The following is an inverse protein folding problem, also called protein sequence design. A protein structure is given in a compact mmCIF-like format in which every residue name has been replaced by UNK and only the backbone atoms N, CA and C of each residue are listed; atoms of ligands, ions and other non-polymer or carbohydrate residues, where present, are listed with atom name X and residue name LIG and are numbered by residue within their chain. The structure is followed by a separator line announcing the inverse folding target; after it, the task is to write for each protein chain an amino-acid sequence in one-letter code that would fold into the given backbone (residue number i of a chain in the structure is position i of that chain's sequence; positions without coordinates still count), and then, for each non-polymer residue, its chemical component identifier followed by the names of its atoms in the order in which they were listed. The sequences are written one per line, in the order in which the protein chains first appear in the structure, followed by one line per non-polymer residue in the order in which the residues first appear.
data_IF_051016032068
#
_entry.id   IF_051016032068
#
_cell.length_a   1.000
_cell.length_b   1.000
_cell.length_c   1.000
_cell.angle_alpha   90.00
_cell.angle_beta   90.00
_cell.angle_gamma   90.00
#
_symmetry.space_group_name_H-M   'P 1'
#
loop_
_entity.id
_entity.type
_entity.pdbx_description
1 polymer ?
#
# COMPACT_ATOMS: atom_id res chain seq x y z
N UNK A 1 37.67 13.83 8.86
CA UNK A 1 36.59 12.83 8.41
C UNK A 1 35.45 12.93 8.50
N UNK A 2 33.97 13.46 8.06
CA UNK A 2 32.82 13.07 7.84
C UNK A 2 32.54 11.71 7.92
N UNK A 3 32.08 11.29 8.53
CA UNK A 3 31.33 10.25 8.94
C UNK A 3 29.81 11.11 8.22
N UNK A 4 29.24 10.69 7.36
CA UNK A 4 27.85 10.64 6.50
C UNK A 4 27.50 9.46 7.40
N UNK A 5 26.01 9.69 8.14
CA UNK A 5 25.19 9.00 9.34
C UNK A 5 24.37 8.81 7.94
N UNK A 6 23.68 7.73 7.48
CA UNK A 6 22.96 7.40 7.11
C UNK A 6 21.70 7.33 7.69
N UNK A 7 20.94 8.46 7.05
CA UNK A 7 19.91 8.30 7.88
C UNK A 7 19.00 7.06 7.20
N UNK A 8 18.45 6.27 8.14
CA UNK A 8 18.02 4.94 8.41
C UNK A 8 16.13 5.63 8.43
N UNK A 9 15.51 5.44 7.89
CA UNK A 9 13.96 5.78 7.64
C UNK A 9 13.25 5.30 8.77
N UNK A 10 12.62 5.02 9.54
CA UNK A 10 12.22 4.59 10.82
C UNK A 10 11.21 3.18 10.43
N UNK A 11 11.12 2.09 10.43
CA UNK A 11 10.08 1.08 10.55
C UNK A 11 8.80 1.31 9.94
N UNK A 12 8.10 1.99 9.49
CA UNK A 12 6.47 2.44 8.80
C UNK A 12 5.48 1.29 9.16
N UNK A 13 6.03 0.11 9.38
CA UNK A 13 4.88 -1.50 9.20
C UNK A 13 5.71 -2.28 9.89
N UNK A 14 4.90 -3.11 10.65
CA UNK A 14 5.08 -3.76 11.60
C UNK A 14 3.52 -4.99 12.25
N UNK A 15 4.54 -6.01 12.36
CA UNK A 15 3.31 -7.24 12.52
C UNK A 15 2.73 -6.63 14.07
N UNK A 16 1.68 -7.18 14.64
CA UNK A 16 0.90 -6.82 15.51
C UNK A 16 0.93 -8.30 16.02
N UNK A 17 0.67 -8.18 17.76
CA UNK A 17 1.33 -9.59 18.65
C UNK A 17 -0.55 -10.30 18.22
N UNK A 18 -0.36 -11.65 18.12
CA UNK A 18 -1.67 -12.69 18.25
C UNK A 18 -1.68 -13.23 16.62
N UNK A 19 -0.54 -12.78 15.65
CA UNK A 19 -0.14 -13.33 14.43
C UNK A 19 -0.02 -14.30 14.21
N UNK A 20 -0.48 -15.15 13.40
CA UNK A 20 0.09 -16.64 12.45
C UNK A 20 0.14 -16.23 11.34
N UNK A 21 1.04 -17.22 10.63
CA UNK A 21 1.63 -17.08 8.84
C UNK A 21 0.08 -17.03 8.24
N UNK A 22 -1.00 -17.69 8.83
CA UNK A 22 -2.39 -17.46 7.66
C UNK A 22 -3.03 -16.49 8.01
N UNK A 23 -3.12 -16.02 9.67
CA UNK A 23 -3.80 -14.91 9.71
C UNK A 23 -3.07 -13.61 10.58
N UNK A 24 -2.83 -12.32 9.99
CA UNK A 24 -1.72 -11.60 10.84
C UNK A 24 -2.58 -10.20 10.29
N UNK A 25 -2.13 -9.52 11.60
CA UNK A 25 -2.50 -7.84 11.57
C UNK A 25 -1.11 -7.34 11.24
N UNK A 26 -1.23 -6.23 10.65
CA UNK A 26 -0.45 -5.24 10.40
C UNK A 26 -0.62 -3.71 10.62
N UNK A 27 0.30 -3.21 11.52
CA UNK A 27 0.20 -1.82 11.95
C UNK A 27 1.20 -1.09 10.82
N UNK A 28 0.52 0.10 10.01
CA UNK A 28 1.06 0.77 8.84
C UNK A 28 0.89 2.44 9.96
N UNK A 29 2.18 3.18 9.88
CA UNK A 29 2.24 4.61 10.97
C UNK A 29 2.09 5.33 9.58
N UNK A 30 1.70 6.58 10.13
CA UNK A 30 1.50 7.48 9.20
C UNK A 30 0.76 7.39 7.56
N UNK A 31 -0.32 6.78 7.80
CA UNK A 31 -1.17 5.96 6.85
C UNK A 31 -2.62 5.95 7.54
N UNK A 32 -3.60 6.26 6.43
CA UNK A 32 -5.49 6.19 7.03
C UNK A 32 -5.81 5.96 5.70
N UNK A 33 -7.49 6.29 5.50
CA UNK A 33 -8.36 5.62 4.52
C UNK A 33 -8.05 5.47 3.23
N UNK A 34 -6.68 6.80 2.39
CA UNK A 34 -6.69 6.70 1.47
C UNK A 34 -5.69 5.18 1.09
N UNK A 35 -4.70 4.52 1.39
CA UNK A 35 -4.39 3.64 1.83
C UNK A 35 -4.78 2.13 1.62
N UNK A 36 -5.89 2.36 3.40
CA UNK A 36 -6.55 1.49 3.88
C UNK A 36 -7.78 1.09 2.75
N UNK A 37 -8.51 1.84 2.44
CA UNK A 37 -9.12 1.11 0.95
C UNK A 37 -8.67 0.84 -0.56
N UNK A 38 -7.70 1.17 -0.43
CA UNK A 38 -6.63 0.96 -1.88
C UNK A 38 -6.28 -0.38 -1.92
N UNK A 39 -5.17 -0.93 -0.67
CA UNK A 39 -4.80 -1.88 -0.40
C UNK A 39 -6.00 -3.07 -0.17
N UNK A 40 -6.86 -2.55 0.76
CA UNK A 40 -7.93 -3.68 1.09
C UNK A 40 -8.43 -4.47 -0.27
N UNK A 41 -8.89 -3.71 -1.36
CA UNK A 41 -9.57 -3.78 -2.28
C UNK A 41 -8.45 -4.88 -3.35
N UNK A 42 -7.53 -4.27 -3.29
CA UNK A 42 -6.19 -5.11 -4.00
C UNK A 42 -5.90 -6.54 -3.91
N UNK A 43 -5.82 -6.53 -2.17
CA UNK A 43 -5.48 -7.78 -1.95
C UNK A 43 -6.58 -8.55 -1.75
N UNK A 44 -8.07 -7.85 -1.64
CA UNK A 44 -9.06 -9.19 -2.14
C UNK A 44 -8.89 -9.89 -3.41
N UNK A 45 -8.33 -8.92 -3.90
CA UNK A 45 -8.70 -9.90 -5.46
C UNK A 45 -7.47 -11.01 -6.01
N UNK A 46 -6.60 -11.28 -4.59
CA UNK A 46 -5.61 -11.88 -4.60
C UNK A 46 -6.76 -13.55 -4.35
N UNK A 47 -6.94 -14.69 -4.84
CA UNK A 47 -7.61 -15.70 -4.87
C UNK A 47 -7.38 -16.26 -3.33
N UNK A 48 -5.85 -16.40 -3.35
CA UNK A 48 -5.25 -16.73 -2.31
C UNK A 48 -5.50 -16.11 -0.53
N UNK A 49 -6.48 -14.73 -0.60
CA UNK A 49 -6.99 -14.87 0.27
C UNK A 49 -8.24 -14.67 0.40
N UNK A 50 -8.58 -15.05 1.91
CA UNK A 50 -10.27 -15.44 2.51
C UNK A 50 -10.62 -13.83 3.02
N UNK A 51 -9.73 -13.12 3.71
CA UNK A 51 -10.68 -11.90 4.29
C UNK A 51 -9.34 -10.78 4.67
N UNK A 52 -9.70 -9.64 3.73
CA UNK A 52 -8.49 -8.33 4.36
C UNK A 52 -9.49 -7.30 5.28
N UNK A 53 -9.59 -6.51 5.70
CA UNK A 53 -10.11 -5.56 6.38
C UNK A 53 -8.69 -4.56 6.85
N UNK A 54 -9.74 -3.17 7.27
CA UNK A 54 -8.51 -2.33 7.70
C UNK A 54 -9.57 -1.39 8.39
N UNK A 55 -8.80 -1.06 9.81
CA UNK A 55 -9.29 -0.43 10.68
C UNK A 55 -8.28 1.06 11.12
N UNK A 56 -9.12 2.19 11.46
CA UNK A 56 -8.37 3.06 12.09
C UNK A 56 -8.70 3.27 14.05
N UNK A 57 -7.33 2.43 14.50
CA UNK A 57 -8.03 2.29 15.99
C UNK A 57 -8.09 3.44 16.81
N UNK A 58 -7.77 4.59 16.39
CA UNK A 58 -7.29 6.03 17.12
C UNK A 58 -7.87 7.09 16.41
N UNK A 59 -8.60 7.99 16.26
CA UNK A 59 -8.79 8.96 15.64
C UNK A 59 -7.62 10.04 16.07
N UNK A 60 -7.27 10.12 16.85
CA UNK A 60 -5.89 11.08 16.61
C UNK A 60 -4.40 10.30 16.37
N UNK A 61 -4.27 9.49 16.43
CA UNK A 61 -3.18 8.99 15.84
C UNK A 61 -3.34 8.34 14.05
N UNK A 62 -2.26 8.85 13.92
CA UNK A 62 -2.20 8.30 12.61
C UNK A 62 -1.28 7.14 12.13
N UNK A 63 -2.53 6.22 12.82
CA UNK A 63 -1.96 4.58 12.31
C UNK A 63 -3.14 4.01 11.56
N UNK A 64 -2.98 2.83 11.10
CA UNK A 64 -3.81 2.22 10.68
C UNK A 64 -3.12 0.46 10.48
N UNK A 65 -4.23 -0.16 10.68
CA UNK A 65 -4.50 -1.48 11.20
C UNK A 65 -4.93 -2.23 9.78
N UNK A 66 -4.22 -3.52 9.66
CA UNK A 66 -5.14 -4.15 8.35
C UNK A 66 -4.75 -5.57 8.57
N UNK A 67 -5.72 -6.06 8.48
CA UNK A 67 -5.90 -7.67 8.81
C UNK A 67 -5.99 -8.58 7.61
N UNK A 68 -5.40 -9.68 7.45
CA UNK A 68 -4.88 -10.81 6.55
C UNK A 68 -5.41 -11.74 6.92
N UNK A 69 -6.09 -12.34 5.90
CA UNK A 69 -6.04 -14.16 6.36
C UNK A 69 -6.06 -14.69 4.84
N UNK A 70 -5.69 -16.08 5.34
CA UNK A 70 -5.04 -16.38 3.64
C UNK A 70 -6.30 -17.92 3.54
N UNK A 71 -6.12 -18.21 2.60
CA UNK A 71 -6.65 -19.92 2.30
C UNK A 71 -5.34 -20.43 1.75
N UNK A 72 -4.35 -19.88 1.43
CA UNK A 72 -2.81 -20.58 1.25
C UNK A 72 -1.97 -19.72 1.09
N UNK A 73 -0.54 -20.26 1.42
CA UNK A 73 0.41 -19.35 1.71
C UNK A 73 0.09 -18.56 2.86
N UNK A 74 1.22 -17.65 3.02
CA UNK A 74 1.24 -16.22 4.20
C UNK A 74 0.73 -15.23 3.94
N UNK A 75 -0.06 -14.55 4.98
CA UNK A 75 -0.13 -13.69 5.10
C UNK A 75 0.63 -12.28 4.73
N UNK A 76 2.20 -12.40 5.54
CA UNK A 76 2.96 -11.42 4.26
C UNK A 76 3.05 -11.56 3.16
N UNK A 77 2.90 -12.46 2.66
CA UNK A 77 2.91 -12.51 0.94
C UNK A 77 2.30 -12.22 0.36
N UNK A 78 0.94 -12.33 1.10
CA UNK A 78 -0.72 -11.38 0.41
C UNK A 78 -0.17 -10.12 0.65
N UNK A 79 0.30 -9.49 1.57
CA UNK A 79 0.64 -7.96 1.65
C UNK A 79 1.53 -7.59 0.53
N UNK A 80 2.75 -8.55 0.71
CA UNK A 80 3.56 -7.88 -0.07
C UNK A 80 3.11 -8.11 -2.21
N UNK A 81 2.26 -8.55 -2.32
CA UNK A 81 1.92 -8.88 -3.90
C UNK A 81 0.67 -8.09 -3.43
N UNK A 82 0.17 -7.43 -2.83
CA UNK A 82 -0.67 -6.58 -2.66
C UNK A 82 -0.10 -5.00 -2.86
N UNK A 83 0.72 -4.81 -1.99
CA UNK A 83 1.82 -3.42 -2.01
C UNK A 83 2.53 -3.17 -3.77
N UNK A 84 3.05 -4.22 -4.18
CA UNK A 84 3.02 -4.49 -5.59
C UNK A 84 2.62 -4.36 -6.68
N UNK A 85 1.13 -4.85 -6.33
CA UNK A 85 0.32 -4.58 -7.67
C UNK A 85 -0.63 -2.80 -7.46
N UNK A 86 -0.43 -2.37 -5.92
CA UNK A 86 -0.49 -1.53 -6.33
C UNK A 86 -0.10 -0.29 -6.79
N UNK A 87 1.81 -0.59 -6.76
CA UNK A 87 2.65 0.19 -7.28
C UNK A 87 2.37 -0.10 -8.45
N UNK A 88 2.24 -1.43 -9.25
CA UNK A 88 1.97 -1.30 -10.80
C UNK A 88 0.94 -0.31 -11.13
N UNK A 89 -0.37 -0.09 -10.49
CA UNK A 89 -1.81 0.30 -10.88
C UNK A 89 -1.50 1.89 -10.68
N UNK A 90 -0.56 2.20 -9.92
CA UNK A 90 -0.21 3.83 -9.58
C UNK A 90 1.07 4.41 -11.06
N UNK A 91 2.17 3.33 -11.53
CA UNK A 91 2.34 3.43 -12.62
C UNK A 91 1.52 3.41 -13.83
N UNK A 92 0.71 2.47 -14.40
CA UNK A 92 -0.56 2.70 -15.14
C UNK A 92 -1.12 4.12 -15.23
N UNK A 93 -1.43 4.25 -13.94
CA UNK A 93 -2.67 5.72 -13.98
C UNK A 93 -1.56 6.85 -14.37
N UNK A 94 -0.17 6.61 -13.62
CA UNK A 94 0.90 7.82 -14.35
C UNK A 94 1.24 8.22 -15.66
N UNK A 95 1.50 6.58 -16.35
CA UNK A 95 1.73 6.65 -17.99
C UNK A 95 0.55 7.25 -18.50
N UNK A 96 -0.64 6.85 -18.06
CA UNK A 96 -1.92 7.42 -19.36
C UNK A 96 -2.50 8.55 -18.70
N UNK A 97 -1.88 9.19 -17.81
CA UNK A 97 -2.36 10.42 -17.40
C UNK A 97 -1.19 11.84 -18.42
N UNK A 98 0.33 11.35 -18.08
CA UNK A 98 1.31 11.72 -18.69
C UNK A 98 0.67 12.07 -20.49
N UNK A 99 0.62 10.63 -20.98
CA UNK A 99 -0.46 10.83 -22.28
C UNK A 99 -0.94 11.32 -23.05
N UNK A 100 -2.14 11.02 -21.67
CA UNK A 100 -3.08 11.96 -22.28
C UNK A 100 -3.01 13.59 -21.91
N UNK A 101 -1.88 13.87 -21.41
CA UNK A 101 -1.81 15.19 -20.82
C UNK A 101 -0.51 16.50 -22.32
N UNK A 102 -0.19 15.19 -22.81
CA UNK A 102 0.96 15.76 -23.84
C UNK A 102 0.19 15.59 -25.14
N UNK A 103 -1.20 14.97 -25.31
CA UNK A 103 -2.08 15.30 -26.33
C UNK A 103 -2.90 16.28 -25.99
N UNK A 104 -3.43 16.45 -24.92
CA UNK A 104 -4.57 17.57 -24.45
C UNK A 104 -3.71 19.15 -24.95
N UNK A 105 -2.18 19.11 -24.64
CA UNK A 105 -1.34 20.25 -25.02
C UNK A 105 -0.85 20.28 -25.94
N UNK A 106 -0.44 19.34 -27.04
CA UNK A 106 -0.17 19.19 -28.52
C UNK A 106 -1.56 19.83 -29.25
N UNK A 107 -2.69 19.59 -28.71
CA UNK A 107 -3.56 20.03 -29.12
C UNK A 107 -4.23 21.34 -28.95
N UNK A 108 -3.84 21.98 -27.56
CA UNK A 108 -4.43 23.37 -27.04
C UNK A 108 -3.32 24.42 -27.58
N UNK A 109 -2.40 24.10 -28.34
CA UNK A 109 -0.66 24.35 -28.08
C UNK A 109 0.16 25.32 -26.58
N UNK A 110 -0.73 24.36 -26.19
CA UNK A 110 0.59 24.91 -24.31
C UNK A 110 1.52 23.79 -24.47
N UNK A 111 2.67 24.48 -24.27
CA UNK A 111 3.91 24.18 -24.00
C UNK A 111 4.52 24.11 -22.33
N UNK A 112 4.55 23.24 -21.68
CA UNK A 112 4.18 23.01 -20.48
C UNK A 112 4.17 21.31 -20.11
#
# INVERSE_FOLDING_TARGET
EEEEEEEVEPQRVRILPGSTDTAASFEFIDEGHTLGNALRYIIMKNPDVEFCAYSIPHPSEPKMNIRIQTYSGTAVDALKKGLGDIQEVCDVVADEFWTKREAYNAEQGIDR
#
